data_IF_625692954847
#
_entry.id   IF_625692954847
#
_cell.length_a   1.000
_cell.length_b   1.000
_cell.length_c   1.000
_cell.angle_alpha   90.00
_cell.angle_beta   90.00
_cell.angle_gamma   90.00
#
_symmetry.space_group_name_H-M   'P 1'
#
loop_
_entity.id
_entity.type
_entity.pdbx_description
1 polymer ?
#
# COMPACT_ATOMS: atom_id res chain seq x y z
N UNK A 1 -7.60 -15.71 4.32
CA UNK A 1 -8.07 -16.07 2.76
C UNK A 1 -8.83 -15.27 1.97
N UNK A 2 -9.89 -14.69 2.26
CA UNK A 2 -10.95 -13.54 2.43
C UNK A 2 -10.07 -12.21 1.99
N UNK A 3 -9.25 -11.92 2.91
CA UNK A 3 -8.84 -10.49 2.31
C UNK A 3 -7.86 -10.35 1.37
N UNK A 4 -7.10 -11.39 1.38
CA UNK A 4 -5.90 -11.64 0.04
C UNK A 4 -6.78 -11.58 -1.41
N UNK A 5 -8.30 -12.58 -1.62
CA UNK A 5 -8.97 -12.38 -2.54
C UNK A 5 -9.26 -10.98 -2.82
N UNK A 6 -9.79 -10.47 -2.35
CA UNK A 6 -10.06 -9.08 -1.86
C UNK A 6 -8.92 -8.10 -2.33
N UNK A 7 -7.67 -8.36 -2.07
CA UNK A 7 -6.62 -7.51 -2.31
C UNK A 7 -6.20 -7.63 -3.62
N UNK A 8 -6.53 -9.00 -4.16
CA UNK A 8 -6.40 -9.61 -5.50
C UNK A 8 -6.95 -8.75 -6.46
N UNK A 9 -8.25 -8.91 -6.27
CA UNK A 9 -9.53 -8.19 -7.63
C UNK A 9 -9.64 -6.87 -7.24
N UNK A 10 -9.12 -6.26 -6.16
CA UNK A 10 -8.86 -4.98 -6.60
C UNK A 10 -7.66 -3.93 -7.17
N UNK A 11 -6.27 -5.23 -6.83
CA UNK A 11 -5.43 -5.11 -7.77
C UNK A 11 -5.56 -5.50 -9.39
N UNK A 12 -6.28 -6.81 -9.86
CA UNK A 12 -6.89 -7.00 -10.80
C UNK A 12 -7.69 -5.97 -11.56
N UNK A 13 -8.04 -4.85 -11.09
CA UNK A 13 -9.08 -3.84 -11.75
C UNK A 13 -7.95 -2.96 -11.47
N UNK A 14 -7.36 -2.34 -10.72
CA UNK A 14 -6.51 -1.05 -10.71
C UNK A 14 -5.59 -0.71 -12.37
N UNK A 15 -5.09 -1.69 -13.25
CA UNK A 15 -4.56 -1.24 -14.08
C UNK A 15 -5.36 -0.37 -15.16
N UNK A 16 -6.53 -1.02 -15.53
CA UNK A 16 -7.55 -0.67 -15.77
C UNK A 16 -8.34 0.79 -15.82
N UNK A 17 -8.18 0.74 -14.41
CA UNK A 17 -8.57 2.30 -13.85
C UNK A 17 -7.85 3.20 -14.27
N UNK A 18 -6.06 2.37 -14.12
CA UNK A 18 -4.87 3.52 -14.26
C UNK A 18 -4.88 4.14 -15.62
N UNK A 19 -5.31 3.40 -16.37
CA UNK A 19 -5.23 3.51 -17.75
C UNK A 19 -6.00 4.41 -18.61
N UNK A 20 -7.10 4.10 -17.76
CA UNK A 20 -8.45 5.23 -18.49
C UNK A 20 -7.91 6.70 -18.11
N UNK A 21 -7.20 7.04 -16.69
CA UNK A 21 -7.02 8.01 -16.10
C UNK A 21 -5.89 8.31 -17.12
N UNK A 22 -5.04 7.76 -17.49
CA UNK A 22 -3.48 8.41 -18.16
C UNK A 22 -4.33 8.69 -19.56
N UNK A 23 -5.14 8.05 -20.34
CA UNK A 23 -5.46 8.53 -21.50
C UNK A 23 -6.67 9.78 -21.01
N UNK A 24 -7.14 10.03 -20.27
CA UNK A 24 -7.91 11.28 -19.82
C UNK A 24 -6.89 12.48 -19.18
N UNK A 25 -5.79 11.91 -18.96
CA UNK A 25 -4.28 13.27 -19.22
C UNK A 25 -3.92 13.67 -20.98
N UNK A 26 -4.71 13.30 -21.51
CA UNK A 26 -4.67 13.89 -22.80
C UNK A 26 -3.05 13.08 -23.72
N UNK A 27 -2.42 12.56 -23.32
CA UNK A 27 -1.12 11.81 -23.67
C UNK A 27 -1.36 10.76 -25.31
N UNK A 28 -1.02 11.43 -26.07
CA UNK A 28 -1.12 11.27 -27.60
C UNK A 28 -0.99 10.43 -28.26
N UNK A 29 0.35 9.62 -27.54
CA UNK A 29 0.87 8.25 -27.95
C UNK A 29 0.38 7.42 -26.86
N UNK A 30 -0.28 5.85 -27.28
CA UNK A 30 -0.49 5.10 -26.73
C UNK A 30 0.97 4.53 -25.71
N UNK A 31 1.92 4.12 -26.25
CA UNK A 31 3.23 3.56 -25.58
C UNK A 31 3.35 4.66 -24.52
N UNK A 32 3.45 5.94 -24.44
CA UNK A 32 3.40 6.85 -23.68
C UNK A 32 2.02 7.08 -22.38
N UNK A 33 0.72 6.42 -22.83
CA UNK A 33 0.13 6.28 -21.80
C UNK A 33 0.43 4.46 -20.70
N UNK A 34 0.78 3.78 -21.94
CA UNK A 34 1.34 2.42 -20.97
C UNK A 34 2.23 2.93 -20.24
N UNK A 35 3.20 3.70 -20.26
CA UNK A 35 4.62 3.71 -19.58
C UNK A 35 3.84 5.12 -18.50
N UNK A 36 3.33 5.63 -18.86
CA UNK A 36 2.38 6.54 -17.83
C UNK A 36 1.81 5.23 -16.59
N UNK A 37 0.94 4.88 -17.48
CA UNK A 37 -0.18 4.02 -16.34
C UNK A 37 0.73 3.17 -15.24
N UNK A 38 1.68 2.51 -16.48
CA UNK A 38 2.53 1.13 -15.61
C UNK A 38 3.61 2.02 -14.37
N UNK A 39 4.21 3.17 -14.53
CA UNK A 39 4.43 4.46 -13.56
C UNK A 39 3.63 4.70 -11.96
N UNK A 40 2.74 4.90 -12.90
CA UNK A 40 1.49 5.42 -11.61
C UNK A 40 0.93 4.10 -10.65
N UNK A 41 1.26 2.76 -11.62
CA UNK A 41 0.85 1.27 -11.15
C UNK A 41 1.79 0.98 -9.90
N UNK A 42 3.11 1.17 -10.37
CA UNK A 42 4.72 0.82 -9.57
C UNK A 42 4.12 1.90 -8.13
N UNK A 43 3.63 3.06 -8.30
CA UNK A 43 3.78 4.02 -7.34
C UNK A 43 2.86 3.04 -6.26
N UNK A 44 1.98 2.81 -7.01
CA UNK A 44 0.42 2.43 -5.94
C UNK A 44 1.27 1.12 -5.37
N UNK A 45 1.58 0.11 -6.16
CA UNK A 45 2.17 -1.04 -5.16
C UNK A 45 3.07 -0.44 -4.03
N UNK A 46 4.49 0.00 -4.13
CA UNK A 46 5.53 0.46 -3.56
C UNK A 46 4.72 1.11 -2.03
N UNK A 47 4.12 2.16 -2.19
CA UNK A 47 3.38 3.14 -1.18
C UNK A 47 2.54 2.58 -0.58
N UNK A 48 1.09 1.97 -0.86
CA UNK A 48 0.19 1.37 -0.36
C UNK A 48 -0.39 -0.27 -0.16
N UNK A 49 0.62 -0.99 -1.11
CA UNK A 49 0.34 -2.23 -1.03
C UNK A 49 1.71 -2.93 -0.25
N UNK A 50 2.56 -2.77 -0.76
CA UNK A 50 4.38 -3.44 -0.29
C UNK A 50 4.14 -2.30 1.38
N UNK A 51 4.52 -1.15 1.52
CA UNK A 51 4.29 -0.81 2.58
C UNK A 51 3.22 -0.84 3.69
N UNK A 52 2.02 -0.71 3.19
CA UNK A 52 0.93 -1.11 3.55
C UNK A 52 0.74 -2.01 4.48
N UNK A 53 1.37 -3.11 3.58
CA UNK A 53 1.09 -5.04 4.01
C UNK A 53 2.44 -5.09 5.18
N UNK A 54 4.00 -4.15 4.65
CA UNK A 54 4.12 -4.33 5.78
C UNK A 54 4.83 -3.70 7.10
N UNK A 55 4.44 -2.76 7.20
CA UNK A 55 4.11 -1.57 8.56
C UNK A 55 2.79 -1.58 8.92
N UNK A 56 1.55 -1.68 8.08
CA UNK A 56 0.62 -1.87 8.67
C UNK A 56 0.19 -3.11 9.46
N UNK A 57 0.80 -3.92 9.63
CA UNK A 57 0.47 -5.24 10.55
C UNK A 57 1.06 -4.49 11.69
N UNK A 58 2.15 -4.11 11.66
CA UNK A 58 3.61 -3.55 12.77
C UNK A 58 2.83 -2.79 13.25
N UNK A 59 2.45 -1.31 12.89
CA UNK A 59 1.46 -0.45 13.56
C UNK A 59 0.37 -0.83 13.99
N UNK A 60 -0.20 -1.46 13.49
CA UNK A 60 -1.91 -2.10 14.02
C UNK A 60 -1.93 -2.86 15.52
N UNK A 61 -0.89 -3.72 14.73
CA UNK A 61 -0.42 -4.47 16.50
C UNK A 61 0.09 -3.88 17.63
N UNK A 62 0.92 -2.96 17.09
CA UNK A 62 1.74 -1.86 18.44
C UNK A 62 0.61 -0.71 19.05
N UNK A 63 -0.77 -0.29 18.01
CA UNK A 63 -1.32 0.34 18.11
C UNK A 63 -2.52 -0.53 19.05
N UNK A 64 -3.28 -1.44 18.99
CA UNK A 64 -3.48 -2.64 19.79
C UNK A 64 -3.01 -2.62 21.14
N UNK A 65 -1.85 -3.15 21.24
CA UNK A 65 -1.06 -3.23 22.28
C UNK A 65 -0.93 -1.76 23.18
N UNK A 66 -1.24 -0.57 22.85
CA UNK A 66 -0.86 0.93 22.99
C UNK A 66 -2.13 0.93 23.62
N UNK A 67 -3.47 0.38 23.12
CA UNK A 67 -4.92 0.61 23.44
C UNK A 67 -4.83 -0.29 24.62
N UNK A 68 -4.30 -1.69 24.66
CA UNK A 68 -4.68 -2.20 25.80
C UNK A 68 -3.70 -1.63 26.97
N UNK A 69 -2.64 -1.43 26.47
CA UNK A 69 -1.81 -1.19 27.83
C UNK A 69 -0.92 0.49 27.41
N UNK A 70 -1.72 1.60 27.53
CA UNK A 70 -1.62 2.91 27.19
C UNK A 70 0.12 3.59 27.36
N UNK A 71 0.62 2.78 28.70
CA UNK A 71 1.87 3.07 29.72
C UNK A 71 2.74 2.65 28.89
N UNK A 72 2.66 1.36 28.26
CA UNK A 72 3.78 0.37 27.75
C UNK A 72 4.39 0.78 26.06
N UNK A 73 4.25 2.29 25.73
CA UNK A 73 4.63 3.15 24.52
C UNK A 73 6.38 2.76 24.56
N UNK A 74 6.60 3.31 25.97
CA UNK A 74 8.31 3.29 26.22
C UNK A 74 9.18 2.20 25.52
N UNK A 75 8.46 0.84 26.25
CA UNK A 75 8.73 -0.30 26.66
C UNK A 75 8.86 -0.92 25.01
N UNK A 76 7.77 -1.33 24.89
CA UNK A 76 7.50 -1.51 23.14
C UNK A 76 8.57 -1.19 21.99
N UNK A 77 8.94 0.70 21.88
CA UNK A 77 9.74 1.34 21.23
C UNK A 77 11.44 0.82 21.67
N UNK A 78 11.52 0.39 23.19
CA UNK A 78 12.72 0.02 23.78
C UNK A 78 12.92 -1.18 23.25
N UNK A 79 12.36 -2.26 23.20
CA UNK A 79 12.56 -3.47 22.88
C UNK A 79 12.64 -3.97 21.72
N UNK A 80 12.20 -2.77 20.75
CA UNK A 80 12.24 -2.86 18.97
C UNK A 80 13.43 -2.79 18.39
N UNK A 81 14.30 -1.71 19.26
CA UNK A 81 15.80 -1.70 18.88
C UNK A 81 16.56 -2.94 19.53
N UNK A 82 17.31 -3.43 18.51
CA UNK A 82 18.33 -4.00 18.75
C UNK A 82 19.18 -3.62 19.74
N UNK A 83 20.23 -3.75 20.81
CA UNK A 83 21.15 -3.24 21.05
C UNK A 83 22.44 -2.95 20.12
#
# INVERSE_FOLDING_TARGET
YLPQIVLLVFLAFLPTMLMILSRAEGIPSEGHVVRASSGKYFYFIVFNVFLGVTLGGTLFDSLKAIEKQPNSIVTLLGNSLPP
#
